data_IF_935678799172
#
_entry.id   IF_935678799172
#
_cell.length_a   1.000
_cell.length_b   1.000
_cell.length_c   1.000
_cell.angle_alpha   90.00
_cell.angle_beta   90.00
_cell.angle_gamma   90.00
#
_symmetry.space_group_name_H-M   'P 1'
#
loop_
_entity.id
_entity.type
_entity.pdbx_description
1 polymer ?
#
# COMPACT_ATOMS: atom_id res chain seq x y z
N UNK A 1 23.95 -19.54 -7.86
CA UNK A 1 22.38 -19.54 -7.40
C UNK A 1 21.62 -18.27 -7.47
N UNK A 2 20.74 -17.31 -7.84
CA UNK A 2 20.16 -16.33 -7.40
C UNK A 2 20.53 -16.49 -6.29
N UNK A 3 20.61 -15.10 -5.61
CA UNK A 3 20.95 -14.52 -4.38
C UNK A 3 19.17 -14.58 -4.55
N UNK A 4 18.53 -14.35 -2.85
CA UNK A 4 16.73 -14.74 -2.53
C UNK A 4 16.37 -13.29 -3.25
N UNK A 5 16.48 -12.45 -3.75
CA UNK A 5 16.31 -10.80 -3.88
C UNK A 5 16.66 -10.09 -2.33
N UNK A 6 16.59 -10.95 -1.45
CA UNK A 6 17.13 -9.92 -0.03
C UNK A 6 18.40 -8.99 -0.07
N UNK A 7 18.05 -7.72 -0.23
CA UNK A 7 19.19 -7.09 0.04
C UNK A 7 19.09 -6.57 1.49
N UNK A 8 20.21 -6.61 2.15
CA UNK A 8 19.98 -6.05 3.73
C UNK A 8 20.58 -4.70 3.24
N UNK A 9 19.62 -3.78 3.51
CA UNK A 9 19.93 -2.18 3.91
C UNK A 9 20.72 -2.12 5.46
N UNK A 10 21.91 -1.81 5.37
CA UNK A 10 22.74 -1.54 6.44
C UNK A 10 22.01 -0.48 7.41
N UNK A 11 22.08 -0.40 8.34
CA UNK A 11 21.89 0.70 9.93
C UNK A 11 22.16 2.05 9.05
N UNK A 12 21.78 3.44 8.60
CA UNK A 12 22.03 4.48 7.86
C UNK A 12 22.57 4.77 6.60
N UNK A 13 22.28 3.20 6.06
CA UNK A 13 22.52 3.66 4.83
C UNK A 13 21.41 3.73 3.98
N UNK A 14 21.30 4.16 2.52
CA UNK A 14 20.60 4.63 1.61
C UNK A 14 18.77 5.58 2.10
N UNK A 15 18.68 5.59 3.51
CA UNK A 15 17.58 6.17 3.91
C UNK A 15 18.14 7.53 4.79
N UNK A 16 17.43 8.78 4.39
CA UNK A 16 17.51 9.98 4.49
C UNK A 16 16.82 10.37 4.97
N UNK A 17 16.39 10.64 6.47
CA UNK A 17 15.12 11.72 6.96
C UNK A 17 16.00 13.12 7.15
N UNK A 18 14.91 13.50 5.82
CA UNK A 18 15.38 15.15 5.99
C UNK A 18 14.72 15.59 6.72
N UNK A 19 15.55 16.68 8.12
CA UNK A 19 14.43 17.46 8.89
C UNK A 19 13.37 17.80 7.98
N UNK A 20 12.08 17.88 8.56
CA UNK A 20 11.39 18.80 8.32
C UNK A 20 11.54 20.32 8.20
N UNK A 21 12.34 21.16 7.45
CA UNK A 21 12.75 22.19 7.23
C UNK A 21 11.10 22.41 7.03
N UNK A 22 10.56 23.77 8.14
CA UNK A 22 9.17 24.42 8.09
C UNK A 22 10.13 25.91 6.80
N UNK A 23 10.18 25.14 5.69
CA UNK A 23 10.60 26.29 4.43
C UNK A 23 9.08 26.49 4.25
N UNK A 24 8.79 27.65 4.60
CA UNK A 24 7.90 28.79 4.38
C UNK A 24 8.01 28.72 2.63
N UNK A 25 7.60 27.96 1.67
CA UNK A 25 7.06 28.32 0.45
C UNK A 25 7.09 30.01 0.64
N UNK A 26 7.68 30.42 -0.41
CA UNK A 26 7.74 31.71 -1.30
C UNK A 26 6.12 32.33 -1.33
N UNK A 27 5.88 33.17 -0.50
CA UNK A 27 3.79 32.98 -0.89
C UNK A 27 4.41 34.28 -1.49
N UNK A 28 4.01 34.21 -2.82
CA UNK A 28 4.01 35.50 -4.02
C UNK A 28 2.68 36.34 -3.09
N UNK A 29 3.13 37.41 -3.06
CA UNK A 29 2.08 38.37 -2.22
C UNK A 29 0.94 38.26 -2.10
N UNK A 30 0.03 38.58 -1.09
CA UNK A 30 -1.04 39.35 -0.99
C UNK A 30 -1.82 39.81 0.31
N UNK A 31 -2.38 40.21 0.65
CA UNK A 31 -1.80 41.01 2.30
C UNK A 31 -3.41 40.61 3.06
N UNK A 32 -2.77 40.08 4.37
CA UNK A 32 -3.58 40.05 5.57
C UNK A 32 -4.71 39.08 5.97
N UNK A 33 -4.72 38.31 6.20
CA UNK A 33 -6.19 38.21 7.35
C UNK A 33 -5.54 37.00 8.33
N UNK A 34 -5.59 37.69 10.04
CA UNK A 34 -5.10 36.69 11.44
C UNK A 34 -5.94 35.38 11.35
N UNK A 35 -5.71 34.09 11.08
CA UNK A 35 -5.84 32.74 12.12
C UNK A 35 -4.99 32.14 12.41
N UNK A 36 -4.63 31.80 13.35
CA UNK A 36 -4.08 30.69 14.64
C UNK A 36 -4.20 29.42 13.98
N UNK A 37 -2.32 29.23 13.21
CA UNK A 37 -2.77 28.03 12.69
C UNK A 37 -2.17 27.31 13.69
N UNK A 38 -2.79 25.72 13.83
CA UNK A 38 -2.30 24.88 14.85
C UNK A 38 -1.43 24.39 14.27
N UNK A 39 0.04 24.52 14.62
CA UNK A 39 1.06 23.58 13.32
C UNK A 39 0.67 22.29 13.31
N UNK A 40 0.20 21.87 12.41
CA UNK A 40 0.31 19.98 12.23
C UNK A 40 1.59 20.06 11.92
N UNK A 41 2.38 19.42 12.78
CA UNK A 41 3.41 18.71 12.40
C UNK A 41 3.36 17.69 10.95
N UNK A 42 3.21 17.70 10.28
CA UNK A 42 3.17 17.37 8.94
C UNK A 42 4.95 16.52 8.57
N UNK A 43 4.75 15.54 9.32
CA UNK A 43 6.13 14.56 8.89
C UNK A 43 6.00 14.34 7.12
N UNK A 44 7.18 14.59 6.34
CA UNK A 44 7.70 13.89 5.02
C UNK A 44 8.78 13.54 5.24
N UNK A 45 8.57 11.99 4.79
CA UNK A 45 9.40 11.34 4.19
C UNK A 45 9.74 10.75 2.92
N UNK A 46 10.57 10.48 2.43
CA UNK A 46 10.87 10.92 1.10
C UNK A 46 11.59 9.07 0.88
N UNK A 47 10.25 8.55 1.03
CA UNK A 47 10.87 7.33 -0.03
C UNK A 47 11.49 7.03 -1.84
N UNK A 48 12.68 6.70 -1.83
CA UNK A 48 13.30 6.14 -3.12
C UNK A 48 12.92 4.92 -3.58
N UNK A 49 11.84 4.35 -4.61
CA UNK A 49 12.53 2.66 -4.92
C UNK A 49 12.84 2.82 -6.37
N UNK A 50 13.49 1.66 -7.07
CA UNK A 50 13.91 1.86 -7.73
C UNK A 50 12.55 1.41 -8.50
N UNK A 51 12.60 2.10 -9.78
CA UNK A 51 11.46 2.08 -10.71
C UNK A 51 11.27 1.07 -11.86
N UNK A 52 10.94 -0.40 -11.45
CA UNK A 52 10.90 -1.23 -12.14
C UNK A 52 9.97 -1.01 -13.51
N UNK A 53 10.37 -1.70 -15.14
CA UNK A 53 9.93 -1.50 -15.87
C UNK A 53 8.29 -1.56 -16.35
N UNK A 54 8.20 -2.73 -15.02
CA UNK A 54 6.78 -3.83 -15.03
C UNK A 54 5.84 -2.67 -14.14
N UNK A 55 5.26 -1.68 -14.14
CA UNK A 55 4.56 -0.63 -13.29
C UNK A 55 3.06 -1.53 -12.55
N UNK A 56 3.06 -2.47 -13.28
CA UNK A 56 1.68 -3.40 -12.45
C UNK A 56 2.22 -3.96 -11.27
N UNK A 57 3.51 -4.42 -11.21
CA UNK A 57 4.04 -5.49 -10.02
C UNK A 57 4.79 -4.58 -8.85
N UNK A 58 5.19 -3.21 -9.39
CA UNK A 58 5.46 -2.18 -8.63
C UNK A 58 4.90 -1.87 -7.10
N UNK A 59 4.96 -1.60 -5.56
CA UNK A 59 4.74 -1.49 -4.66
C UNK A 59 4.34 -0.24 -4.93
N UNK A 60 3.02 0.20 -5.30
CA UNK A 60 2.69 1.57 -5.36
C UNK A 60 2.19 2.28 -4.49
N UNK A 61 1.88 3.22 -4.90
CA UNK A 61 1.14 4.53 -3.51
C UNK A 61 -0.11 3.88 -3.41
N UNK A 62 -0.96 3.43 -4.16
CA UNK A 62 -2.33 2.62 -4.09
C UNK A 62 -2.19 1.84 -3.39
N UNK A 63 -1.45 0.81 -2.99
CA UNK A 63 -1.26 -0.33 -2.27
C UNK A 63 -1.34 0.55 -0.52
N UNK A 64 -0.30 1.38 -0.69
CA UNK A 64 0.00 1.87 0.95
C UNK A 64 -1.20 2.91 1.42
N UNK A 65 -1.85 3.01 0.48
CA UNK A 65 -3.11 4.21 1.02
C UNK A 65 -3.95 3.18 1.51
N UNK A 66 -4.47 2.19 0.67
CA UNK A 66 -5.14 1.38 0.90
C UNK A 66 -5.16 0.62 2.34
N UNK A 67 -3.92 -0.17 2.56
CA UNK A 67 -3.01 -1.12 3.51
C UNK A 67 -2.98 0.23 5.06
N UNK A 68 -2.69 1.24 4.85
CA UNK A 68 -2.81 2.25 5.93
C UNK A 68 -4.42 2.84 6.16
N UNK A 69 -5.44 3.02 4.94
CA UNK A 69 -6.68 3.23 5.60
C UNK A 69 -7.22 2.00 5.66
N UNK A 70 -7.16 0.58 5.73
CA UNK A 70 -7.36 -0.02 6.35
C UNK A 70 -7.35 -0.21 7.97
N UNK A 71 -5.94 0.01 8.18
CA UNK A 71 -5.19 -0.36 9.63
C UNK A 71 -6.33 0.90 10.58
N UNK A 72 -6.08 2.09 9.89
CA UNK A 72 -6.66 3.17 10.36
C UNK A 72 -7.98 2.89 10.60
N UNK A 73 -9.25 2.71 9.82
CA UNK A 73 -10.14 2.18 10.15
C UNK A 73 -10.44 1.11 11.24
N UNK A 74 -9.49 -0.11 11.41
CA UNK A 74 -9.57 -1.06 12.63
C UNK A 74 -8.95 -0.24 13.69
N UNK A 75 -7.93 0.63 13.69
CA UNK A 75 -8.00 1.39 14.75
C UNK A 75 -8.50 2.59 15.42
N UNK A 76 -9.00 3.22 14.42
CA UNK A 76 -10.85 3.89 15.13
C UNK A 76 -11.66 3.36 15.44
N UNK A 77 -12.11 2.37 15.34
CA UNK A 77 -13.49 1.47 14.71
C UNK A 77 -13.52 -0.09 15.78
N UNK A 78 -12.14 -0.06 16.63
CA UNK A 78 -11.99 -0.77 17.64
C UNK A 78 -11.75 -2.72 16.91
N UNK A 79 -11.19 -2.71 15.49
CA UNK A 79 -11.70 -3.79 14.82
C UNK A 79 -10.58 -4.50 15.14
N UNK A 80 -10.89 -5.99 14.71
CA UNK A 80 -9.65 -7.25 14.08
C UNK A 80 -9.87 -7.17 12.83
N UNK A 81 -7.97 -7.39 13.14
CA UNK A 81 -7.45 -7.69 11.70
C UNK A 81 -8.03 -9.02 10.88
N UNK A 82 -8.69 -9.15 9.67
CA UNK A 82 -9.12 -9.98 8.79
C UNK A 82 -7.94 -10.53 8.03
N UNK A 83 -7.46 -11.54 8.00
CA UNK A 83 -6.20 -12.28 7.53
C UNK A 83 -6.66 -12.29 5.61
N UNK A 84 -7.97 -12.62 5.29
CA UNK A 84 -8.45 -12.54 4.12
C UNK A 84 -8.21 -11.40 3.44
N UNK A 85 -8.44 -9.85 3.81
CA UNK A 85 -8.17 -8.82 3.41
C UNK A 85 -6.72 -8.32 3.76
N UNK A 86 -6.09 -8.93 4.59
CA UNK A 86 -4.41 -9.30 4.51
C UNK A 86 -4.32 -9.16 2.97
N UNK A 87 -4.63 -10.53 2.90
CA UNK A 87 -3.62 -11.01 1.93
C UNK A 87 -4.48 -10.51 0.34
N UNK A 88 -5.57 -10.48 0.27
CA UNK A 88 -5.64 -10.09 -0.91
C UNK A 88 -5.18 -8.81 -1.06
N UNK A 89 -4.75 -7.74 -0.43
CA UNK A 89 -4.39 -6.52 -0.79
C UNK A 89 -3.08 -6.29 -1.00
N UNK A 90 -2.67 -7.34 -0.24
CA UNK A 90 -0.62 -7.79 -0.50
C UNK A 90 -1.06 -8.48 -1.54
N UNK A 91 -1.23 -9.85 -2.03
CA UNK A 91 -1.65 -10.21 -3.34
C UNK A 91 -1.90 -9.32 -4.67
N UNK A 92 -2.86 -8.27 -4.45
CA UNK A 92 -3.32 -7.41 -5.49
C UNK A 92 -1.75 -6.16 -5.61
N UNK A 93 -1.36 -6.22 -4.32
CA UNK A 93 -0.43 -4.72 -4.20
C UNK A 93 0.97 -5.76 -4.98
N UNK A 94 1.29 -6.85 -5.23
CA UNK A 94 2.20 -7.72 -5.79
C UNK A 94 3.20 -7.83 -4.70
N UNK A 95 3.02 -7.90 -3.19
CA UNK A 95 3.99 -8.03 -2.23
C UNK A 95 3.08 -9.41 -1.70
N UNK A 96 3.58 -9.62 -0.56
CA UNK A 96 3.59 -10.89 0.08
C UNK A 96 4.00 -10.91 1.77
N UNK A 97 3.51 -11.74 2.60
CA UNK A 97 3.76 -12.12 4.14
C UNK A 97 4.72 -12.21 4.68
N UNK A 98 6.00 -12.02 4.72
CA UNK A 98 7.17 -12.77 5.15
C UNK A 98 7.15 -13.68 6.29
N UNK A 99 6.97 -14.88 6.03
CA UNK A 99 6.75 -15.84 6.88
C UNK A 99 7.77 -15.69 8.18
N UNK A 100 7.53 -16.57 9.35
CA UNK A 100 8.42 -16.51 10.59
C UNK A 100 9.54 -17.41 9.58
N UNK A 101 10.90 -17.30 10.60
CA UNK A 101 12.16 -17.22 9.97
C UNK A 101 12.28 -19.22 9.89
N UNK A 102 11.85 -19.96 10.61
CA UNK A 102 11.29 -21.13 11.12
C UNK A 102 10.63 -21.92 9.80
N UNK A 103 10.19 -21.19 8.89
CA UNK A 103 8.86 -21.51 7.74
C UNK A 103 10.03 -21.99 7.03
N UNK A 104 10.67 -22.92 6.08
CA UNK A 104 11.28 -23.84 5.00
C UNK A 104 10.95 -23.01 3.76
N UNK A 105 11.44 -22.23 3.35
CA UNK A 105 10.57 -22.04 1.55
C UNK A 105 9.71 -20.63 2.13
N UNK A 106 9.96 -19.88 2.91
CA UNK A 106 9.20 -19.26 3.40
C UNK A 106 8.30 -17.92 2.46
N UNK A 107 9.28 -17.45 1.08
CA UNK A 107 8.33 -16.60 0.06
C UNK A 107 7.77 -17.58 -0.39
N UNK A 108 7.90 -19.06 -1.02
CA UNK A 108 6.91 -19.35 -2.07
C UNK A 108 6.08 -19.74 -1.30
N UNK A 109 6.14 -20.69 -0.25
CA UNK A 109 5.04 -20.46 0.89
C UNK A 109 4.07 -18.65 0.88
N UNK A 110 4.89 -17.90 1.03
CA UNK A 110 3.75 -16.53 1.39
C UNK A 110 3.68 -16.63 0.26
N UNK A 111 3.74 -16.53 -0.99
CA UNK A 111 3.54 -15.91 -2.47
C UNK A 111 2.10 -16.83 -2.73
N UNK A 112 2.24 -18.67 -2.49
CA UNK A 112 1.04 -19.26 -2.93
C UNK A 112 0.15 -19.11 -1.93
N UNK A 113 0.33 -18.70 -0.15
CA UNK A 113 -0.63 -18.55 0.37
C UNK A 113 -1.42 -17.07 0.62
N UNK A 114 -0.69 -15.85 -0.54
CA UNK A 114 -1.31 -15.01 -0.35
C UNK A 114 -1.74 -15.02 -2.11
N UNK A 115 -1.96 -16.32 -2.86
CA UNK A 115 -2.70 -16.61 -3.86
C UNK A 115 -4.40 -17.08 -3.43
N UNK A 116 -3.76 -18.27 -2.88
CA UNK A 116 -4.54 -19.29 -1.98
C UNK A 116 -6.00 -18.30 -1.07
N UNK A 117 -5.47 -17.80 -0.39
CA UNK A 117 -6.15 -17.17 0.34
C UNK A 117 -7.09 -15.38 0.21
N UNK A 118 -5.86 -15.25 -0.58
CA UNK A 118 -6.47 -13.19 -1.32
C UNK A 118 -6.98 -13.74 -2.39
N UNK A 119 -6.56 -14.10 -3.16
CA UNK A 119 -6.95 -14.08 -4.57
C UNK A 119 -8.12 -15.55 -4.78
N UNK A 120 -7.63 -16.51 -4.18
CA UNK A 120 -8.95 -17.29 -4.44
C UNK A 120 -10.23 -17.63 -3.55
N UNK A 121 -9.12 -17.68 -2.02
CA UNK A 121 -10.80 -17.34 -1.06
C UNK A 121 -11.31 -15.84 -0.44
N UNK A 122 -10.15 -14.88 -0.67
CA UNK A 122 -10.61 -13.78 -0.07
C UNK A 122 -11.54 -13.35 -1.57
N UNK A 123 -10.90 -12.57 -2.49
CA UNK A 123 -11.59 -11.84 -3.77
C UNK A 123 -12.35 -12.89 -4.39
N UNK A 124 -12.42 -14.43 -4.59
CA UNK A 124 -13.30 -15.14 -5.47
C UNK A 124 -14.64 -15.67 -4.68
N UNK A 125 -14.46 -15.97 -3.52
CA UNK A 125 -15.78 -16.41 -2.73
C UNK A 125 -16.02 -15.82 -1.82
N UNK A 126 -15.18 -15.26 -1.10
CA UNK A 126 -15.88 -13.91 0.13
C UNK A 126 -16.26 -12.40 -0.82
N UNK A 127 -15.68 -12.13 -1.53
CA UNK A 127 -15.75 -10.72 -2.20
C UNK A 127 -15.18 -9.83 -1.06
N UNK A 128 -13.88 -10.17 -1.33
CA UNK A 128 -13.78 -9.19 -0.21
C UNK A 128 -12.27 -8.29 -1.89
N UNK A 129 -12.46 -6.93 -1.56
CA UNK A 129 -11.88 -5.93 -2.84
C UNK A 129 -10.61 -5.47 -1.83
N UNK A 130 -9.52 -5.61 -2.92
CA UNK A 130 -7.94 -5.42 -2.59
C UNK A 130 -7.98 -3.73 -2.57
N UNK A 131 -8.44 -3.06 -3.02
CA UNK A 131 -8.44 -1.70 -3.13
C UNK A 131 -9.68 -1.33 -3.41
N UNK A 132 -9.45 0.10 -2.38
CA UNK A 132 -11.09 0.55 -2.44
C UNK A 132 -10.39 2.28 -2.13
N UNK A 133 -11.84 2.88 -3.35
CA UNK A 133 -11.53 4.40 -3.78
C UNK A 133 -11.76 5.00 -2.38
N UNK A 134 -12.43 4.98 -1.05
CA UNK A 134 -12.52 6.24 -0.07
C UNK A 134 -10.53 6.30 0.18
N UNK A 135 -9.89 5.00 0.09
CA UNK A 135 -8.61 5.53 0.10
C UNK A 135 -7.63 5.65 -1.05
N UNK A 136 -7.92 5.79 -1.76
CA UNK A 136 -6.98 5.92 -3.17
C UNK A 136 -7.37 6.97 -3.77
N UNK A 137 -6.07 7.82 -3.89
CA UNK A 137 -5.90 8.78 -4.58
C UNK A 137 -6.03 8.68 -6.18
N UNK A 138 -5.17 7.61 -6.59
CA UNK A 138 -4.77 7.24 -7.94
C UNK A 138 -5.98 5.61 -8.42
N UNK A 139 -7.22 6.03 -8.59
CA UNK A 139 -7.90 5.21 -8.48
C UNK A 139 -7.71 4.11 -9.88
N UNK A 140 -7.24 5.00 -11.16
CA UNK A 140 -7.08 4.19 -12.56
C UNK A 140 -6.29 3.58 -12.43
N UNK A 141 -5.16 3.41 -11.73
CA UNK A 141 -3.69 2.71 -11.61
C UNK A 141 -4.34 1.58 -10.11
N UNK A 142 -5.13 2.05 -9.78
CA UNK A 142 -5.32 0.39 -8.79
C UNK A 142 -6.79 -0.13 -9.67
N UNK A 143 -7.94 0.46 -10.63
CA UNK A 143 -8.60 -0.43 -11.26
C UNK A 143 -7.31 -1.77 -12.21
N UNK A 144 -6.18 -0.61 -13.13
CA UNK A 144 -5.79 -1.57 -13.84
C UNK A 144 -4.83 -2.55 -13.29
N UNK A 145 -4.14 -2.54 -12.08
CA UNK A 145 -3.85 -3.84 -10.89
C UNK A 145 -5.46 -4.65 -11.01
N UNK A 146 -6.13 -4.16 -10.79
CA UNK A 146 -7.12 -5.44 -10.47
C UNK A 146 -7.50 -6.10 -11.47
N UNK A 147 -7.73 -5.17 -12.52
CA UNK A 147 -7.87 -5.99 -14.05
C UNK A 147 -7.17 -6.94 -14.39
N UNK A 148 -5.57 -7.05 -13.73
CA UNK A 148 -4.67 -8.08 -14.40
C UNK A 148 -4.97 -9.27 -13.76
N UNK A 149 -6.16 -9.46 -12.70
CA UNK A 149 -6.73 -10.61 -11.94
C UNK A 149 -8.28 -11.20 -13.03
N UNK A 150 -8.45 -12.11 -13.14
CA UNK A 150 -9.69 -12.44 -13.45
C UNK A 150 -10.66 -12.22 -12.25
N UNK A 151 -9.95 -12.73 -11.32
CA UNK A 151 -10.61 -12.92 -9.56
C UNK A 151 -11.29 -11.30 -8.99
N UNK A 152 -10.51 -10.60 -9.51
CA UNK A 152 -10.05 -9.23 -9.01
C UNK A 152 -10.75 -8.48 -10.16
N UNK A 153 -11.04 -8.41 -11.22
CA UNK A 153 -11.25 -8.03 -12.05
C UNK A 153 -13.18 -7.07 -12.36
N UNK A 154 -13.82 -8.02 -11.37
CA UNK A 154 -14.68 -7.59 -11.23
C UNK A 154 -14.98 -6.14 -10.15
N UNK A 155 -14.06 -5.90 -9.60
CA UNK A 155 -14.07 -4.45 -8.72
C UNK A 155 -13.43 -3.27 -9.09
N UNK A 156 -12.74 -3.48 -10.64
CA UNK A 156 -12.18 -2.36 -11.47
C UNK A 156 -13.24 -1.46 -12.06
N UNK A 157 -14.90 -1.95 -11.81
CA UNK A 157 -15.94 -0.70 -12.22
C UNK A 157 -15.89 0.54 -11.76
N UNK A 158 -16.19 1.46 -11.95
CA UNK A 158 -16.59 3.05 -11.74
C UNK A 158 -18.20 2.94 -10.79
N UNK A 159 -18.53 1.83 -11.07
CA UNK A 159 -19.84 2.39 -10.80
C UNK A 159 -20.85 1.11 -9.02
N UNK A 160 -19.54 0.56 -8.77
CA UNK A 160 -20.28 0.21 -7.77
C UNK A 160 -19.40 -0.05 -6.10
N UNK A 161 -19.19 1.12 -5.97
CA UNK A 161 -18.37 1.18 -4.38
C UNK A 161 -19.27 3.03 -3.66
N UNK A 162 -20.20 2.82 -3.48
CA UNK A 162 -20.59 3.79 -2.27
C UNK A 162 -20.42 2.17 -0.87
#
# INVERSE_FOLDING_TARGET
MPEDGRFIIRPHVNHRSYPALLEKQPQQQQPQQQQQEEKQHIFKMLMSAEKSDNSVFELTDVFFENWYGYQDELLVHGGRINLFQVFCTFNAGGTYLSLPWWVPFGQSVSIALSVVLGRWVGSGLLGYQPFYRKWTTDWELACQKMESSIFQRRFAGWSKTE
#
